data_IF_142539489560
#
_entry.id   IF_142539489560
#
_cell.length_a   1.000
_cell.length_b   1.000
_cell.length_c   1.000
_cell.angle_alpha   90.00
_cell.angle_beta   90.00
_cell.angle_gamma   90.00
#
_symmetry.space_group_name_H-M   'P 1'
#
loop_
_entity.id
_entity.type
_entity.pdbx_description
1 polymer ?
#
# COMPACT_ATOMS: atom_id res chain seq x y z
N UNK A 1 -1.80 -0.53 -13.29
CA UNK A 1 -2.88 -0.30 -11.94
C UNK A 1 -2.08 0.74 -11.15
N UNK A 2 -3.28 2.16 -10.55
CA UNK A 2 -2.70 2.72 -9.70
C UNK A 2 -3.45 2.36 -8.50
N UNK A 3 -2.82 1.98 -7.78
CA UNK A 3 -3.53 1.79 -5.83
C UNK A 3 -3.89 2.91 -5.35
N UNK A 4 -4.65 3.27 -5.14
CA UNK A 4 -5.30 4.28 -4.24
C UNK A 4 -4.72 4.52 -2.85
N UNK A 5 -4.27 5.28 -2.45
CA UNK A 5 -4.17 5.74 -0.80
C UNK A 5 -5.49 6.63 -0.50
N UNK A 6 -5.80 6.10 1.10
CA UNK A 6 -6.77 7.25 1.60
C UNK A 6 -6.12 7.39 2.82
N UNK A 7 -6.42 8.15 3.52
CA UNK A 7 -6.21 8.34 4.98
C UNK A 7 -7.28 7.83 5.99
N UNK A 8 -7.97 7.30 6.05
CA UNK A 8 -8.74 6.26 7.16
C UNK A 8 -10.16 5.62 6.57
N UNK A 9 -10.65 4.92 7.09
CA UNK A 9 -11.61 3.77 6.88
C UNK A 9 -12.65 3.73 8.36
N UNK A 10 -12.67 5.29 9.11
CA UNK A 10 -13.62 5.13 10.11
C UNK A 10 -14.82 5.77 10.65
N UNK A 11 -15.15 6.01 9.05
CA UNK A 11 -16.83 5.91 9.14
C UNK A 11 -17.36 5.71 8.11
N UNK A 12 -18.97 5.08 8.43
CA UNK A 12 -19.98 4.66 7.12
C UNK A 12 -19.88 5.25 6.31
N UNK A 13 -19.64 6.66 5.45
CA UNK A 13 -19.85 7.06 4.36
C UNK A 13 -18.30 6.66 3.80
N UNK A 14 -17.15 6.78 4.44
CA UNK A 14 -16.25 6.31 3.76
C UNK A 14 -15.72 4.80 3.55
N UNK A 15 -16.37 3.97 4.40
CA UNK A 15 -16.92 2.41 4.17
C UNK A 15 -17.31 2.02 2.79
N UNK A 16 -18.65 3.19 2.60
CA UNK A 16 -19.84 2.91 1.50
C UNK A 16 -19.12 3.42 -0.28
N UNK A 17 -18.14 4.56 0.17
CA UNK A 17 -17.51 4.98 -0.65
C UNK A 17 -16.80 4.44 -1.37
N UNK A 18 -15.81 3.47 -0.12
CA UNK A 18 -14.81 2.35 -0.82
C UNK A 18 -15.65 1.42 -1.31
N UNK A 19 -16.50 0.74 -0.92
CA UNK A 19 -17.10 -0.07 -1.65
C UNK A 19 -18.05 0.28 -3.14
N UNK A 20 -18.41 1.57 -3.27
CA UNK A 20 -18.77 1.74 -4.46
C UNK A 20 -18.06 1.87 -5.59
N UNK A 21 -16.51 1.83 -5.60
CA UNK A 21 -15.50 2.13 -6.41
C UNK A 21 -15.24 0.76 -7.51
N UNK A 22 -15.25 1.30 -8.38
CA UNK A 22 -14.73 0.40 -9.31
C UNK A 22 -14.30 -0.80 -9.12
N UNK A 23 -13.09 -0.78 -7.95
CA UNK A 23 -12.26 -1.94 -7.67
C UNK A 23 -12.16 -1.27 -6.23
N UNK A 24 -12.52 -2.33 -4.83
CA UNK A 24 -13.08 -2.41 -3.82
C UNK A 24 -11.34 -2.41 -3.44
N UNK A 25 -10.19 -1.74 -4.04
CA UNK A 25 -9.20 -2.29 -3.38
C UNK A 25 -8.07 -0.93 -2.91
N UNK A 26 -7.83 -0.32 -1.90
CA UNK A 26 -6.90 0.32 -1.74
C UNK A 26 -5.93 0.96 -0.68
N UNK A 27 -4.98 1.01 -0.29
CA UNK A 27 -4.19 1.37 1.00
C UNK A 27 -4.67 2.50 1.57
N UNK A 28 -4.70 2.38 3.20
CA UNK A 28 -5.40 3.05 4.59
C UNK A 28 -4.07 3.40 5.00
N UNK A 29 -3.78 4.86 5.16
CA UNK A 29 -2.78 5.41 6.06
C UNK A 29 -2.86 4.70 7.52
N UNK A 30 -4.05 4.65 8.22
CA UNK A 30 -3.89 4.35 9.53
C UNK A 30 -5.75 3.84 9.47
N UNK A 31 -5.06 2.63 10.07
CA UNK A 31 -4.02 1.84 10.32
C UNK A 31 -3.05 1.68 8.80
N UNK A 32 -1.76 1.56 8.96
CA UNK A 32 -1.43 1.59 7.77
C UNK A 32 -1.50 -0.08 7.26
N UNK A 33 -2.46 -0.23 6.63
CA UNK A 33 -3.41 -1.29 6.07
C UNK A 33 -3.35 -1.35 4.01
N UNK A 34 -3.70 -2.61 3.65
CA UNK A 34 -3.99 -2.77 2.51
C UNK A 34 -5.49 -3.46 2.37
N UNK A 35 -6.41 -2.69 1.97
CA UNK A 35 -8.10 -3.76 2.24
C UNK A 35 -8.54 -3.47 0.81
N UNK A 36 -8.97 -4.57 0.67
CA UNK A 36 -9.43 -5.68 -0.85
C UNK A 36 -11.00 -5.91 0.00
N UNK A 37 -11.87 -5.87 -1.06
CA UNK A 37 -13.11 -7.11 -1.21
C UNK A 37 -12.81 -7.91 -2.74
N UNK A 38 -12.60 -9.18 -1.64
CA UNK A 38 -12.43 -10.36 -3.21
C UNK A 38 -13.75 -11.39 -2.66
N UNK A 39 -14.57 -10.97 -3.71
CA UNK A 39 -16.28 -11.16 -3.95
C UNK A 39 -16.89 -11.21 -3.04
N UNK A 40 -16.69 -11.64 -1.78
CA UNK A 40 -17.58 -12.03 -0.27
C UNK A 40 -17.41 -11.82 0.74
N UNK A 41 -15.61 -12.07 0.50
CA UNK A 41 -14.20 -11.26 1.84
C UNK A 41 -14.25 -9.68 1.85
N UNK A 42 -13.69 -9.48 3.25
CA UNK A 42 -13.04 -8.50 3.35
C UNK A 42 -11.61 -9.01 3.69
N UNK A 43 -10.56 -8.55 2.88
CA UNK A 43 -9.43 -9.09 3.38
C UNK A 43 -8.55 -7.54 3.72
N UNK A 44 -8.14 -7.65 4.93
CA UNK A 44 -7.27 -6.75 5.73
C UNK A 44 -5.72 -7.27 5.65
N UNK A 45 -4.85 -6.69 5.10
CA UNK A 45 -3.73 -7.50 4.77
C UNK A 45 -2.59 -5.71 5.70
N UNK A 46 -2.15 -6.50 7.00
CA UNK A 46 -1.42 -5.34 8.25
C UNK A 46 0.19 -4.89 7.63
N UNK A 47 0.43 -4.01 7.19
CA UNK A 47 1.51 -3.40 6.29
C UNK A 47 2.08 -2.79 7.30
N UNK A 48 2.48 -2.71 8.62
CA UNK A 48 2.97 -2.21 10.11
C UNK A 48 4.64 -2.05 9.49
N UNK A 49 5.05 -1.09 9.86
CA UNK A 49 6.16 -0.21 9.01
C UNK A 49 7.88 -0.92 9.66
N UNK A 50 6.93 -2.48 10.46
CA UNK A 50 8.43 -3.78 10.51
C UNK A 50 8.19 -4.76 9.03
N UNK A 51 6.78 -4.50 8.53
CA UNK A 51 6.86 -5.90 7.27
C UNK A 51 7.63 -5.29 6.31
N UNK A 52 9.01 -5.89 6.12
CA UNK A 52 9.48 -5.20 5.04
C UNK A 52 9.78 -5.85 3.74
N UNK A 53 9.07 -7.16 4.05
CA UNK A 53 9.05 -8.06 2.96
C UNK A 53 7.56 -8.46 3.28
N UNK A 54 7.06 -8.54 1.35
CA UNK A 54 5.36 -8.85 1.81
C UNK A 54 5.00 -10.31 2.65
N UNK A 55 5.93 -11.24 2.25
CA UNK A 55 5.44 -12.42 2.55
C UNK A 55 5.20 -12.46 4.52
N UNK A 56 5.61 -11.60 5.23
CA UNK A 56 5.66 -11.20 6.90
C UNK A 56 4.60 -10.62 7.41
N UNK A 57 3.45 -10.16 6.21
CA UNK A 57 2.72 -9.61 6.51
C UNK A 57 1.27 -10.56 6.62
N UNK A 58 0.62 -10.05 7.68
CA UNK A 58 -0.56 -10.76 8.53
C UNK A 58 -1.62 -10.11 7.55
N UNK A 59 -2.12 -11.09 7.03
CA UNK A 59 -3.60 -11.27 5.91
C UNK A 59 -5.07 -11.43 7.38
N UNK A 60 -6.30 -11.12 7.13
CA UNK A 60 -7.21 -11.18 7.49
C UNK A 60 -8.20 -11.62 6.55
N UNK A 61 -9.01 -12.76 6.66
CA UNK A 61 -10.10 -12.73 5.34
C UNK A 61 -11.18 -12.58 6.75
N UNK A 62 -12.47 -12.05 6.17
CA UNK A 62 -13.91 -12.13 7.11
C UNK A 62 -14.76 -11.86 6.14
N UNK A 63 -15.16 -13.02 5.93
CA UNK A 63 -16.79 -12.92 5.52
C UNK A 63 -17.30 -14.71 5.65
N UNK A 64 -18.32 -14.46 3.93
CA UNK A 64 -19.02 -15.87 4.05
C UNK A 64 -18.65 -16.32 2.53
N UNK A 65 -19.23 -17.53 2.53
CA UNK A 65 -18.97 -18.08 0.83
C UNK A 65 -20.14 -17.34 0.27
N UNK A 66 -21.12 -17.18 0.98
CA UNK A 66 -22.61 -17.26 0.30
C UNK A 66 -22.97 -15.70 -0.28
N UNK A 67 -22.20 -14.65 0.57
CA UNK A 67 -22.85 -13.50 0.17
C UNK A 67 -21.71 -12.33 1.25
N UNK A 68 -21.93 -11.24 0.94
CA UNK A 68 -20.89 -10.09 1.42
C UNK A 68 -21.79 -9.77 2.96
N UNK A 69 -22.77 -10.34 3.13
CA UNK A 69 -23.43 -9.39 4.05
C UNK A 69 -22.32 -9.80 5.27
N UNK A 70 -22.02 -10.81 5.73
CA UNK A 70 -21.48 -11.34 6.71
C UNK A 70 -20.18 -10.44 7.26
N UNK A 71 -19.05 -10.13 5.95
CA UNK A 71 -18.21 -8.59 5.94
C UNK A 71 -18.76 -7.36 6.67
N UNK A 72 -19.79 -6.99 5.54
CA UNK A 72 -20.41 -5.60 6.32
C UNK A 72 -20.92 -5.84 7.46
N UNK A 73 -21.78 -6.67 7.90
CA UNK A 73 -21.85 -7.32 9.53
C UNK A 73 -20.93 -6.55 10.18
N UNK A 74 -19.77 -7.11 9.83
CA UNK A 74 -18.44 -7.35 11.15
C UNK A 74 -18.28 -5.68 10.76
N UNK A 75 -17.63 -5.25 10.29
CA UNK A 75 -18.13 -3.53 9.63
C UNK A 75 -18.73 -2.77 10.44
N UNK A 76 -19.69 -3.19 10.59
CA UNK A 76 -20.64 -2.53 11.45
C UNK A 76 -20.72 -3.18 12.94
N UNK A 77 -20.09 -3.76 12.92
CA UNK A 77 -19.80 -4.19 14.35
C UNK A 77 -18.25 -3.75 14.73
N UNK A 78 -17.68 -3.41 14.41
CA UNK A 78 -16.54 -2.56 14.24
C UNK A 78 -16.75 -1.25 14.63
N UNK A 79 -17.67 -0.47 14.21
CA UNK A 79 -18.40 1.00 14.10
C UNK A 79 -17.72 1.31 13.07
N UNK A 80 -17.63 0.64 12.14
CA UNK A 80 -17.39 1.09 11.18
C UNK A 80 -15.47 2.17 11.53
N UNK A 81 -14.89 1.84 12.46
CA UNK A 81 -13.78 1.86 12.51
C UNK A 81 -12.62 1.04 12.02
N UNK A 82 -11.62 1.03 11.17
CA UNK A 82 -10.69 0.29 10.95
C UNK A 82 -9.44 0.20 12.36
N UNK A 83 -9.07 1.06 12.69
CA UNK A 83 -8.23 1.10 13.67
C UNK A 83 -8.94 -0.35 14.43
N UNK A 84 -10.40 -0.01 15.45
CA UNK A 84 -10.69 -0.77 16.07
C UNK A 84 -10.99 -2.00 16.07
N UNK A 85 -11.42 -2.20 14.39
CA UNK A 85 -11.17 -3.43 14.06
C UNK A 85 -9.97 -4.55 13.96
N UNK A 86 -8.45 -3.71 13.48
CA UNK A 86 -7.80 -4.48 13.35
C UNK A 86 -7.21 -4.44 14.89
N UNK A 87 -7.04 -3.43 16.15
CA UNK A 87 -6.73 -4.42 17.10
C UNK A 87 -8.25 -5.32 17.82
N UNK A 88 -8.93 -5.32 17.85
CA UNK A 88 -10.27 -6.39 17.93
C UNK A 88 -9.23 -7.96 17.21
N UNK A 89 -8.76 -7.74 15.87
CA UNK A 89 -8.78 -8.88 15.40
C UNK A 89 -7.38 -9.46 15.89
N UNK A 90 -6.17 -8.65 16.22
CA UNK A 90 -5.48 -8.50 17.00
C UNK A 90 -5.07 -9.29 17.96
N UNK A 91 -6.21 -8.98 18.83
CA UNK A 91 -6.42 -9.73 20.17
C UNK A 91 -7.07 -11.17 19.99
N UNK A 92 -7.26 -11.64 19.19
CA UNK A 92 -7.94 -13.27 18.99
C UNK A 92 -6.97 -14.17 18.92
N UNK A 93 -6.93 -15.04 19.78
CA UNK A 93 -6.45 -15.96 19.18
C UNK A 93 -7.02 -17.52 18.13
N UNK A 94 -5.98 -17.37 17.40
CA UNK A 94 -6.15 -18.39 16.35
C UNK A 94 -5.81 -19.96 16.19
N UNK A 95 -4.87 -20.06 17.69
CA UNK A 95 -4.79 -21.46 17.79
C UNK A 95 -5.83 -22.34 18.14
N UNK A 96 -6.96 -21.88 18.88
CA UNK A 96 -8.40 -22.66 18.64
C UNK A 96 -10.11 -22.18 17.71
N UNK A 97 -10.84 -22.58 17.50
CA UNK A 97 -11.90 -22.02 16.66
C UNK A 97 -11.94 -20.68 17.08
N UNK A 98 -11.81 -19.76 15.79
CA UNK A 98 -11.98 -18.21 16.48
C UNK A 98 -13.29 -18.05 16.60
N UNK A 99 -14.39 -18.85 16.42
CA UNK A 99 -16.04 -18.99 16.83
C UNK A 99 -16.04 -18.26 18.11
N UNK A 100 -15.45 -19.40 19.34
CA UNK A 100 -15.67 -18.59 20.38
C UNK A 100 -15.58 -17.40 21.04
N UNK A 101 -14.51 -16.45 20.64
CA UNK A 101 -14.75 -14.96 20.83
C UNK A 101 -15.56 -14.65 20.70
N UNK A 102 -16.19 -13.47 22.04
CA UNK A 102 -17.12 -12.84 22.16
C UNK A 102 -17.39 -11.67 21.11
N UNK A 103 -16.55 -11.29 20.62
CA UNK A 103 -16.67 -10.20 19.59
C UNK A 103 -17.16 -10.82 18.31
N UNK A 104 -17.28 -11.76 17.85
CA UNK A 104 -17.83 -12.83 16.83
C UNK A 104 -19.26 -13.12 17.20
N UNK A 105 -19.68 -13.67 17.98
CA UNK A 105 -20.99 -14.44 18.63
C UNK A 105 -22.19 -13.45 18.05
N UNK A 106 -22.26 -12.01 17.75
CA UNK A 106 -23.66 -11.72 17.28
C UNK A 106 -23.50 -11.63 15.43
N UNK A 107 -22.28 -11.77 15.05
CA UNK A 107 -22.27 -12.35 13.44
C UNK A 107 -22.72 -13.82 13.37
N UNK A 108 -23.54 -14.45 13.20
CA UNK A 108 -24.36 -15.60 12.69
C UNK A 108 -23.41 -16.13 11.38
N UNK A 109 -22.87 -16.78 11.04
CA UNK A 109 -22.30 -17.29 9.68
C UNK A 109 -20.90 -16.25 8.88
N UNK A 110 -20.16 -15.26 10.05
CA UNK A 110 -18.63 -14.69 9.47
C UNK A 110 -17.65 -16.06 9.44
N UNK A 111 -17.19 -16.43 8.69
CA UNK A 111 -15.76 -17.34 8.76
C UNK A 111 -14.68 -15.93 8.43
N UNK A 112 -13.66 -16.19 9.53
CA UNK A 112 -12.24 -15.67 10.12
C UNK A 112 -11.24 -16.10 9.83
N UNK A 113 -10.47 -15.74 9.20
CA UNK A 113 -9.45 -16.61 8.48
C UNK A 113 -7.70 -15.65 8.92
N UNK A 114 -6.77 -15.95 9.88
CA UNK A 114 -5.38 -15.40 9.79
C UNK A 114 -4.33 -16.24 8.95
N UNK A 115 -3.52 -15.40 8.30
CA UNK A 115 -2.55 -15.93 7.45
C UNK A 115 -1.89 -14.79 7.00
N UNK A 116 -0.73 -15.86 6.70
CA UNK A 116 0.63 -14.81 5.90
C UNK A 116 0.44 -14.77 4.58
N UNK A 117 0.84 -13.40 3.89
CA UNK A 117 0.89 -13.67 2.24
C UNK A 117 1.35 -14.53 2.08
N UNK A 118 1.81 -15.08 0.90
CA UNK A 118 2.63 -16.00 -0.07
C UNK A 118 3.06 -14.73 -0.88
N UNK A 119 2.90 -13.37 -1.07
CA UNK A 119 3.39 -12.68 -2.15
C UNK A 119 4.29 -11.56 -1.40
N UNK A 120 5.31 -11.46 -2.13
CA UNK A 120 6.24 -10.41 -1.80
C UNK A 120 5.96 -9.21 -2.05
N UNK A 121 5.61 -9.06 -2.80
CA UNK A 121 5.22 -7.38 -3.33
C UNK A 121 4.56 -6.66 -3.14
N UNK A 122 3.57 -6.95 -1.47
CA UNK A 122 2.94 -5.72 -1.36
C UNK A 122 3.93 -5.39 -0.41
N UNK A 123 4.22 -4.14 -0.65
CA UNK A 123 5.16 -2.81 0.16
C UNK A 123 4.39 -1.73 0.57
N UNK A 124 4.14 -1.57 1.69
CA UNK A 124 3.72 -0.10 2.32
C UNK A 124 4.26 1.22 1.61
N UNK A 125 3.36 2.34 0.92
CA UNK A 125 3.62 3.21 0.46
C UNK A 125 4.12 3.90 1.26
N UNK A 126 3.77 3.92 2.91
CA UNK A 126 4.43 4.53 4.11
C UNK A 126 5.42 3.83 4.26
N UNK A 127 5.94 2.86 3.87
CA UNK A 127 7.45 2.11 4.14
C UNK A 127 8.55 3.58 2.58
N UNK A 128 7.88 3.73 1.53
CA UNK A 128 8.83 4.63 0.86
C UNK A 128 8.72 6.21 1.63
N UNK A 129 8.09 6.59 2.10
CA UNK A 129 7.80 8.20 2.91
C UNK A 129 7.06 8.88 1.76
N UNK A 130 6.98 10.00 2.16
CA UNK A 130 6.92 11.17 0.70
C UNK A 130 8.45 11.44 0.25
N UNK A 131 8.43 11.00 -1.45
CA UNK A 131 9.77 11.05 -1.95
C UNK A 131 10.32 12.53 -2.63
N UNK A 132 9.76 13.65 -1.65
CA UNK A 132 9.80 15.21 -1.69
C UNK A 132 11.57 15.17 -2.21
N UNK A 133 11.57 16.57 -2.44
CA UNK A 133 12.97 16.67 -2.90
C UNK A 133 13.87 16.65 -1.76
N UNK A 134 15.29 16.64 -1.83
CA UNK A 134 16.08 16.66 -0.91
C UNK A 134 16.40 18.34 -1.04
N UNK A 135 16.16 19.01 -0.02
CA UNK A 135 16.21 20.33 0.09
C UNK A 135 18.09 20.55 1.05
N UNK A 136 18.55 19.73 1.78
CA UNK A 136 19.49 19.95 2.55
C UNK A 136 20.84 18.81 2.26
N UNK A 137 21.89 18.77 1.94
CA UNK A 137 22.62 17.67 2.05
C UNK A 137 22.79 16.96 3.35
N UNK A 138 22.43 14.72 3.32
CA UNK A 138 22.44 14.67 4.61
C UNK A 138 24.04 14.23 4.97
N UNK A 139 24.39 14.04 6.45
CA UNK A 139 25.23 14.01 6.83
C UNK A 139 25.95 12.73 6.00
N UNK A 140 24.68 11.53 6.17
CA UNK A 140 25.27 10.37 5.50
C UNK A 140 24.04 10.19 4.45
N UNK A 141 24.24 9.64 3.41
CA UNK A 141 23.74 8.59 2.43
C UNK A 141 22.58 7.61 2.71
N UNK A 142 21.66 7.59 2.86
CA UNK A 142 20.74 6.56 3.10
C UNK A 142 20.26 6.03 1.71
N UNK A 143 19.74 4.93 1.24
CA UNK A 143 18.78 4.64 0.23
C UNK A 143 17.82 5.12 -0.11
N UNK A 144 16.82 5.97 0.84
CA UNK A 144 15.67 6.39 0.99
C UNK A 144 16.20 8.02 0.55
N UNK A 145 17.25 8.58 0.89
CA UNK A 145 18.02 10.31 0.00
C UNK A 145 18.03 9.49 -1.38
N UNK A 146 18.58 8.51 -1.75
CA UNK A 146 18.66 7.97 -3.36
C UNK A 146 17.59 8.15 -4.08
N UNK A 147 16.45 7.56 -3.42
CA UNK A 147 15.26 7.34 -4.15
C UNK A 147 14.52 8.59 -3.94
N UNK A 148 14.60 9.96 -3.30
CA UNK A 148 14.48 11.02 -3.53
C UNK A 148 14.62 11.51 -4.29
N UNK A 149 16.22 11.73 -4.66
CA UNK A 149 17.18 12.33 -5.59
C UNK A 149 16.49 11.35 -7.11
N UNK A 150 16.47 10.51 -7.11
CA UNK A 150 15.95 9.72 -8.15
C UNK A 150 14.40 10.00 -8.83
N UNK A 151 13.48 10.21 -8.01
CA UNK A 151 12.14 10.65 -8.04
C UNK A 151 11.98 12.08 -8.66
N UNK A 152 13.18 12.79 -7.65
CA UNK A 152 13.16 14.40 -8.10
C UNK A 152 14.07 14.77 -9.08
N UNK A 153 14.61 13.72 -9.92
CA UNK A 153 15.71 14.49 -11.00
C UNK A 153 16.71 14.93 -10.11
N UNK A 154 17.08 14.80 -9.03
CA UNK A 154 18.11 15.95 -8.57
C UNK A 154 19.43 15.53 -8.71
N UNK A 155 19.83 15.10 -9.85
CA UNK A 155 21.07 14.14 -10.03
C UNK A 155 21.62 14.79 -11.53
N UNK A 156 22.85 14.47 -11.33
CA UNK A 156 23.89 15.07 -12.97
C UNK A 156 24.94 13.58 -12.72
N UNK A 157 25.32 13.17 -14.39
CA UNK A 157 26.16 12.67 -14.68
C UNK A 157 25.81 11.29 -14.09
N UNK A 158 24.69 10.65 -14.43
CA UNK A 158 24.30 9.17 -14.19
C UNK A 158 25.12 8.58 -14.91
N UNK A 159 25.59 7.98 -14.78
CA UNK A 159 25.80 6.50 -15.53
C UNK A 159 25.72 4.69 -14.81
N UNK A 160 25.79 4.25 -15.55
CA UNK A 160 24.79 2.64 -15.43
C UNK A 160 26.20 2.12 -15.83
N UNK A 161 27.09 1.46 -14.77
CA UNK A 161 28.21 0.84 -14.45
C UNK A 161 28.17 -0.39 -15.55
N UNK A 162 27.23 -0.96 -15.18
CA UNK A 162 27.26 -2.73 -16.29
C UNK A 162 27.77 -2.55 -17.47
N UNK A 163 28.80 -3.72 -16.53
CA UNK A 163 30.06 -4.15 -17.52
C UNK A 163 29.54 -4.96 -18.56
N UNK A 164 29.73 -5.17 -19.88
CA UNK A 164 28.93 -5.84 -20.80
C UNK A 164 29.12 -7.09 -20.44
N UNK A 165 30.22 -7.76 -20.06
CA UNK A 165 30.77 -9.03 -19.56
C UNK A 165 30.32 -9.62 -18.32
N UNK A 166 29.31 -9.36 -17.64
CA UNK A 166 27.93 -9.95 -16.84
C UNK A 166 26.62 -9.47 -17.15
N UNK A 167 26.22 -9.21 -18.10
CA UNK A 167 25.00 -9.30 -18.26
C UNK A 167 24.23 -10.77 -18.97
N UNK A 168 25.11 -11.81 -18.35
CA UNK A 168 24.06 -13.00 -18.68
C UNK A 168 24.00 -14.06 -17.00
N UNK A 169 24.57 -13.02 -16.30
CA UNK A 169 24.31 -13.32 -14.90
C UNK A 169 23.48 -13.11 -13.75
N UNK A 170 23.34 -11.50 -13.99
CA UNK A 170 22.38 -10.82 -13.42
C UNK A 170 20.82 -11.37 -13.35
N UNK A 171 20.11 -11.79 -12.51
CA UNK A 171 18.86 -12.13 -12.47
C UNK A 171 17.80 -10.47 -13.44
N UNK A 172 17.62 -10.33 -14.44
CA UNK A 172 16.19 -9.76 -15.04
C UNK A 172 15.89 -8.35 -14.13
N UNK A 173 17.27 -7.80 -13.62
CA UNK A 173 16.47 -6.07 -13.73
C UNK A 173 16.63 -5.59 -15.06
N UNK A 174 15.71 -5.33 -15.43
CA UNK A 174 15.56 -4.28 -16.90
C UNK A 174 15.76 -2.73 -16.73
N UNK A 175 17.50 -2.90 -16.20
CA UNK A 175 18.00 -1.83 -16.13
C UNK A 175 18.11 -1.15 -18.03
N UNK A 176 17.00 -0.72 -18.37
CA UNK A 176 16.76 0.49 -18.95
C UNK A 176 17.77 1.53 -18.06
N UNK A 177 18.21 1.92 -19.39
CA UNK A 177 19.08 3.90 -19.04
C UNK A 177 18.44 4.69 -18.50
N UNK A 178 17.32 4.05 -17.82
CA UNK A 178 16.04 4.94 -17.42
C UNK A 178 16.63 5.02 -15.76
N UNK A 179 16.75 6.51 -14.95
CA UNK A 179 17.02 6.23 -13.52
C UNK A 179 15.04 5.91 -12.63
N UNK A 180 14.35 5.63 -13.60
CA UNK A 180 13.12 5.05 -13.19
C UNK A 180 13.00 3.51 -12.72
N UNK A 181 13.76 2.89 -13.96
CA UNK A 181 14.08 1.66 -13.64
C UNK A 181 15.00 1.53 -12.67
N UNK A 182 15.97 2.23 -11.92
CA UNK A 182 16.67 2.26 -11.17
C UNK A 182 15.62 2.60 -9.79
N UNK A 183 15.17 3.70 -9.59
CA UNK A 183 14.20 3.88 -8.58
C UNK A 183 13.05 2.64 -8.18
N UNK A 184 12.66 2.07 -9.25
CA UNK A 184 12.31 0.82 -9.00
C UNK A 184 12.49 -0.12 -8.17
N UNK A 185 13.76 -0.45 -9.06
CA UNK A 185 14.78 -1.59 -8.19
C UNK A 185 15.40 -1.89 -7.08
N UNK A 186 15.34 -0.34 -6.67
CA UNK A 186 15.82 0.21 -5.27
C UNK A 186 14.53 0.20 -4.01
N UNK A 187 13.27 0.37 -4.41
CA UNK A 187 12.03 0.23 -3.91
C UNK A 187 11.62 -1.18 -3.57
N UNK A 188 11.80 -2.01 -4.73
CA UNK A 188 11.65 -3.92 -4.76
C UNK A 188 12.19 -4.42 -4.11
N UNK A 189 13.59 -4.07 -3.64
CA UNK A 189 14.11 -5.46 -3.28
C UNK A 189 15.29 -3.95 -2.24
N UNK A 190 15.02 -3.53 -1.45
CA UNK A 190 15.74 -2.31 -0.54
C UNK A 190 17.17 -2.83 0.23
N UNK A 191 17.13 -4.29 1.14
CA UNK A 191 18.18 -4.87 1.38
C UNK A 191 19.03 -5.34 0.76
N UNK A 192 18.95 -5.76 -0.73
CA UNK A 192 19.92 -5.92 -1.81
C UNK A 192 20.73 -4.32 -1.88
N UNK A 193 20.43 -3.86 -1.76
CA UNK A 193 20.75 -1.73 -2.10
C UNK A 193 22.21 -2.01 -1.14
N UNK A 194 23.38 -1.28 -1.22
CA UNK A 194 23.57 -0.46 -0.78
C UNK A 194 24.32 0.90 -1.34
N UNK A 195 24.22 1.98 -0.87
CA UNK A 195 24.64 3.37 -0.84
C UNK A 195 26.06 3.44 -0.47
N UNK A 196 27.20 3.86 -1.50
CA UNK A 196 28.14 4.44 -0.89
C UNK A 196 28.26 5.78 -1.30
N UNK A 197 29.26 6.81 -0.48
CA UNK A 197 29.27 8.08 -1.45
C UNK A 197 30.89 7.85 -1.19
N UNK A 198 31.65 8.36 -2.38
CA UNK A 198 32.62 8.84 -2.41
C UNK A 198 33.04 10.25 -3.46
N UNK A 199 33.80 10.66 -3.42
CA UNK A 199 34.31 12.31 -3.72
C UNK A 199 33.02 12.64 -4.32
N UNK A 200 32.16 13.23 -3.86
CA UNK A 200 30.47 13.54 -3.72
C UNK A 200 29.52 13.02 -4.98
N UNK A 201 30.16 11.36 -5.41
CA UNK A 201 29.54 10.91 -6.02
C UNK A 201 28.84 9.74 -5.31
N UNK A 202 27.65 9.94 -5.61
CA UNK A 202 26.76 8.61 -5.04
C UNK A 202 26.86 7.00 -5.70
N UNK A 203 27.07 6.24 -5.12
CA UNK A 203 27.51 4.64 -6.09
C UNK A 203 26.68 4.29 -5.30
N UNK A 204 25.31 3.21 -6.04
CA UNK A 204 24.46 2.39 -6.37
C UNK A 204 24.99 1.06 -6.32
N UNK A 205 25.06 0.02 -5.19
CA UNK A 205 25.40 -1.10 -5.34
C UNK A 205 24.48 -2.12 -5.42
N UNK A 206 23.97 -3.23 -5.90
CA UNK A 206 23.33 -4.27 -5.94
C UNK A 206 24.50 -5.66 -5.41
N UNK A 207 23.88 -6.19 -4.38
CA UNK A 207 24.41 -7.12 -3.76
C UNK A 207 26.71 -7.21 -3.64
N UNK A 208 26.61 -6.04 -3.50
CA UNK A 208 28.05 -5.46 -3.49
C UNK A 208 28.69 -5.11 -5.40
N UNK A 209 27.86 -5.25 -6.07
CA UNK A 209 27.96 -4.89 -7.30
C UNK A 209 27.16 -3.38 -7.62
N UNK A 210 28.58 -2.27 -7.85
CA UNK A 210 28.23 -1.68 -8.78
C UNK A 210 26.89 -1.63 -9.96
N UNK A 211 26.31 -0.82 -9.83
CA UNK A 211 24.95 -0.62 -10.64
C UNK A 211 24.86 -0.12 -11.71
N UNK A 212 24.75 1.81 -10.87
CA UNK A 212 24.98 2.82 -11.44
C UNK A 212 25.70 3.61 -10.08
N UNK A 213 25.80 5.28 -10.89
CA UNK A 213 26.34 6.30 -10.08
C UNK A 213 25.81 7.22 -10.58
N UNK A 214 26.10 8.68 -9.70
CA UNK A 214 25.13 9.70 -9.78
C UNK A 214 25.51 10.70 -8.99
N UNK A 215 26.01 12.50 -9.15
CA UNK A 215 26.47 13.23 -8.43
C UNK A 215 25.62 13.84 -7.90
N UNK A 216 24.97 14.15 -6.61
CA UNK A 216 23.69 14.62 -5.96
C UNK A 216 23.16 16.31 -6.40
N UNK A 217 22.42 16.95 -7.19
CA UNK A 217 21.94 18.36 -7.15
C UNK A 217 21.26 18.79 -6.20
N UNK A 218 21.67 19.31 -5.26
CA UNK A 218 20.97 19.87 -3.48
C UNK A 218 20.92 21.27 -4.72
N UNK A 219 19.68 21.92 -5.77
CA UNK A 219 19.49 23.58 -5.58
C UNK A 219 19.25 23.94 -3.96
N UNK A 220 20.22 24.70 -3.83
CA UNK A 220 19.69 25.68 -2.67
C UNK A 220 19.05 26.89 -2.72
N UNK A 221 17.91 26.83 -2.82
CA UNK A 221 16.50 27.97 -2.98
C UNK A 221 15.30 27.12 -3.50
N UNK A 222 13.86 27.05 -3.11
CA UNK A 222 12.78 26.58 -3.83
C UNK A 222 12.75 27.40 -4.94
N UNK A 223 12.89 27.53 -5.93
CA UNK A 223 12.32 27.84 -7.26
C UNK A 223 11.03 27.10 -7.07
N UNK A 224 10.02 27.97 -7.12
CA UNK A 224 8.73 27.07 -7.33
C UNK A 224 8.24 26.18 -8.52
N UNK A 225 8.58 24.67 -7.79
CA UNK A 225 7.91 24.35 -9.21
C UNK A 225 6.44 24.54 -9.05
N UNK A 226 5.49 24.58 -9.69
CA UNK A 226 4.40 24.01 -9.80
C UNK A 226 3.51 23.20 -9.06
N UNK A 227 3.03 23.51 -8.43
CA UNK A 227 2.42 22.04 -7.78
C UNK A 227 2.05 21.52 -8.76
N UNK A 228 1.58 20.32 -9.00
CA UNK A 228 1.21 19.71 -10.37
C UNK A 228 -0.79 20.51 -9.95
N UNK A 229 -1.27 21.40 -11.17
CA UNK A 229 -2.46 21.34 -10.95
C UNK A 229 -3.44 19.92 -11.01
N UNK A 230 -4.00 19.58 -10.17
CA UNK A 230 -4.71 18.66 -10.54
C UNK A 230 -5.78 19.02 -11.23
N UNK A 231 -5.45 18.42 -12.88
CA UNK A 231 -6.35 18.68 -14.01
C UNK A 231 -7.79 18.44 -12.97
N UNK A 232 -9.02 19.17 -12.97
CA UNK A 232 -9.98 19.29 -12.71
C UNK A 232 -10.85 18.24 -12.77
N UNK A 233 -11.44 17.01 -12.19
CA UNK A 233 -12.11 15.77 -13.12
C UNK A 233 -12.82 16.64 -13.72
N UNK A 234 -12.91 16.12 -15.13
CA UNK A 234 -13.79 16.28 -16.38
C UNK A 234 -15.30 15.54 -16.11
N UNK A 235 -16.36 16.35 -16.30
CA UNK A 235 -17.32 16.03 -15.62
C UNK A 235 -17.80 14.49 -16.28
N UNK A 236 -17.62 13.44 -15.60
CA UNK A 236 -17.97 12.70 -16.83
C UNK A 236 -19.73 12.36 -16.90
N UNK A 237 -20.34 12.27 -17.15
CA UNK A 237 -21.63 11.63 -17.04
C UNK A 237 -21.57 10.49 -16.87
N UNK A 238 -22.68 10.48 -15.61
CA UNK A 238 -22.79 9.01 -14.56
C UNK A 238 -23.78 8.31 -15.72
N UNK A 239 -23.39 7.28 -16.68
CA UNK A 239 -23.75 6.16 -16.84
C UNK A 239 -24.24 5.33 -15.60
N UNK A 240 -25.56 4.73 -16.04
CA UNK A 240 -26.15 3.78 -14.82
C UNK A 240 -25.42 2.29 -14.73
N UNK A 241 -24.47 2.32 -13.79
CA UNK A 241 -24.58 0.83 -13.17
C UNK A 241 -24.84 0.49 -11.57
N UNK A 242 -26.60 0.12 -11.66
CA UNK A 242 -27.35 -0.44 -10.74
C UNK A 242 -26.45 -1.94 -10.07
N UNK A 243 -26.97 -2.46 -9.38
CA UNK A 243 -26.98 -3.74 -8.64
C UNK A 243 -25.97 -4.11 -8.05
N UNK A 244 -25.59 -4.10 -6.47
CA UNK A 244 -25.37 -5.36 -5.60
C UNK A 244 -25.50 -4.75 -4.63
N UNK A 245 -25.52 -3.79 -3.81
CA UNK A 245 -25.55 -2.93 -2.20
C UNK A 245 -26.78 -2.92 -2.06
N UNK A 246 -27.59 -2.38 -2.84
CA UNK A 246 -29.28 -2.07 -2.93
C UNK A 246 -30.24 -3.53 -1.77
N UNK A 247 -28.90 -4.70 -2.04
CA UNK A 247 -29.84 -5.98 -1.33
C UNK A 247 -29.95 -5.89 0.32
N UNK A 248 -28.62 -5.04 0.40
CA UNK A 248 -28.18 -5.18 1.83
C UNK A 248 -28.83 -3.92 3.01
N UNK A 249 -29.53 -3.00 2.26
CA UNK A 249 -29.92 -1.27 2.42
C UNK A 249 -31.10 -1.72 2.87
N UNK A 250 -31.79 -3.10 1.93
CA UNK A 250 -32.99 -3.21 1.96
C UNK A 250 -33.31 -4.15 3.69
N UNK A 251 -32.76 -4.38 4.22
CA UNK A 251 -33.26 -5.34 4.99
C UNK A 251 -33.36 -4.48 6.09
N UNK A 252 -32.33 -3.25 5.96
CA UNK A 252 -32.35 -2.24 7.23
C UNK A 252 -33.67 -1.45 7.51
N UNK A 253 -34.54 -1.43 6.46
CA UNK A 253 -35.72 -0.44 6.36
C UNK A 253 -37.01 -1.24 6.90
N UNK A 254 -37.18 -2.35 7.37
CA UNK A 254 -38.18 -3.32 7.30
C UNK A 254 -38.35 -3.37 8.55
N UNK A 255 -37.41 -3.10 10.30
CA UNK A 255 -37.73 -3.23 11.29
C UNK A 255 -38.13 -2.00 12.14
N UNK A 256 -38.49 -1.19 11.82
CA UNK A 256 -39.55 -0.20 12.34
C UNK A 256 -40.83 0.72 12.44
N UNK A 257 -41.53 -0.24 12.02
CA UNK A 257 -43.59 0.00 12.82
C UNK A 257 -43.44 -1.65 12.68
N UNK A 258 -44.26 -1.69 13.98
CA UNK A 258 -45.13 -0.96 14.56
C UNK A 258 -45.78 -2.11 15.74
N UNK A 259 -46.70 -1.81 16.74
CA UNK A 259 -46.13 -1.26 17.71
C UNK A 259 -45.87 -1.68 18.71
#
# INVERSE_FOLDING_TARGET
MIIRIIPSLDTREQWINFCRRESSYCFVEKPDTLIDFQSNHLIITLLNQQVRNGKDAVKYSIGSRQSVEPAWNFIKAGQFNLEYIVKSLESIDFQGNARDNSFFRTVTDVNIRKFFAKEQAIISPSFLGPLEPVIQPPEFWVLHDCCRLLANKQFQQLRFEIREQNAQQLPSIPLSSDPTGVLLALIEKPDQWKVHSRNNRLWLLHDTQPICSFVPMIESQPSARPRPRLLQPRKVRSGSFKTTIDAAEKSDLITTSTP
#
